data_IF_929389949546
#
_entry.id   IF_929389949546
#
_cell.length_a   1.000
_cell.length_b   1.000
_cell.length_c   1.000
_cell.angle_alpha   90.00
_cell.angle_beta   90.00
_cell.angle_gamma   90.00
#
_symmetry.space_group_name_H-M   'P 1'
#
loop_
_entity.id
_entity.type
_entity.pdbx_description
1 polymer ?
#
# COMPACT_ATOMS: atom_id res chain seq x y z
N UNK A 1 -20.92 5.19 -25.80
CA UNK A 1 -21.74 5.14 -24.32
C UNK A 1 -20.63 5.16 -23.87
N UNK A 2 -20.54 6.20 -22.60
CA UNK A 2 -19.83 6.20 -21.70
C UNK A 2 -19.31 4.93 -20.51
N UNK A 3 -18.15 4.36 -20.52
CA UNK A 3 -18.21 3.50 -20.27
C UNK A 3 -17.79 3.96 -18.64
N UNK A 4 -18.93 3.49 -17.52
CA UNK A 4 -18.67 4.13 -16.44
C UNK A 4 -17.40 3.04 -15.79
N UNK A 5 -16.23 3.79 -15.55
CA UNK A 5 -15.28 3.60 -14.93
C UNK A 5 -15.57 2.77 -13.10
N UNK A 6 -15.22 1.92 -13.07
CA UNK A 6 -15.91 1.19 -11.83
C UNK A 6 -15.30 2.06 -10.35
N UNK A 7 -15.21 2.86 -9.91
CA UNK A 7 -14.79 4.03 -8.72
C UNK A 7 -14.40 2.71 -7.78
N UNK A 8 -12.83 2.54 -7.65
CA UNK A 8 -12.45 2.34 -6.28
C UNK A 8 -12.90 2.22 -5.07
N UNK A 9 -13.78 1.10 -3.95
CA UNK A 9 -14.34 1.25 -2.80
C UNK A 9 -13.65 2.16 -2.11
N UNK A 10 -14.08 3.31 -1.14
CA UNK A 10 -13.06 4.52 -0.51
C UNK A 10 -12.53 3.83 0.63
N UNK A 11 -11.57 3.79 0.77
CA UNK A 11 -10.74 3.45 2.40
C UNK A 11 -11.25 3.90 3.97
N UNK A 12 -11.22 3.70 4.71
CA UNK A 12 -9.82 2.81 5.05
C UNK A 12 -10.13 1.28 5.31
N UNK A 13 -9.34 0.37 4.38
CA UNK A 13 -9.27 -1.20 4.18
C UNK A 13 -9.01 -1.20 6.00
N UNK A 14 -9.55 -2.53 6.35
CA UNK A 14 -8.82 -3.06 7.95
C UNK A 14 -8.89 -4.63 7.81
N UNK A 15 -7.80 -4.81 8.49
CA UNK A 15 -7.36 -6.30 8.57
C UNK A 15 -8.07 -6.50 10.36
N UNK A 16 -8.86 -7.62 10.08
CA UNK A 16 -9.51 -8.51 11.19
C UNK A 16 -9.14 -10.16 11.07
N UNK A 17 -8.14 -10.41 12.14
CA UNK A 17 -8.00 -11.29 12.33
C UNK A 17 -9.05 -12.45 12.78
N UNK A 18 -9.04 -13.61 12.46
CA UNK A 18 -10.15 -14.77 13.20
C UNK A 18 -9.78 -15.80 13.79
N UNK A 19 -10.08 -16.08 15.44
CA UNK A 19 -9.07 -16.64 15.75
C UNK A 19 -10.50 -17.93 16.68
N UNK A 20 -11.17 -17.55 16.48
CA UNK A 20 -12.59 -18.58 16.73
C UNK A 20 -12.89 -19.84 15.80
N UNK A 21 -14.09 -19.76 14.73
CA UNK A 21 -14.49 -20.87 13.60
C UNK A 21 -14.04 -20.25 12.72
N UNK A 22 -12.95 -20.76 11.57
CA UNK A 22 -12.47 -20.61 10.48
C UNK A 22 -11.50 -19.50 10.47
N UNK A 23 -10.23 -20.31 11.26
CA UNK A 23 -8.76 -19.31 11.79
C UNK A 23 -8.36 -18.82 10.30
N UNK A 24 -8.42 -17.26 10.09
CA UNK A 24 -7.65 -16.80 9.01
C UNK A 24 -7.95 -15.14 8.97
N UNK A 25 -7.68 -15.09 7.93
CA UNK A 25 -7.91 -13.32 7.88
C UNK A 25 -8.71 -12.88 6.82
N UNK A 26 -9.35 -11.82 7.21
CA UNK A 26 -10.07 -11.40 6.61
C UNK A 26 -10.06 -9.51 6.80
N UNK A 27 -9.62 -9.18 5.10
CA UNK A 27 -9.46 -8.02 4.58
C UNK A 27 -10.94 -7.29 4.27
N UNK A 28 -11.55 -6.43 5.02
CA UNK A 28 -13.19 -5.89 5.03
C UNK A 28 -12.65 -4.15 4.97
N UNK A 29 -13.71 -3.47 4.20
CA UNK A 29 -13.88 -2.17 4.41
C UNK A 29 -14.27 -1.53 5.81
N UNK A 30 -13.44 -1.04 6.31
CA UNK A 30 -13.91 -0.73 7.68
C UNK A 30 -15.12 0.62 8.13
N UNK A 31 -16.11 0.33 8.70
CA UNK A 31 -15.86 1.86 9.63
C UNK A 31 -15.56 1.53 10.63
N UNK A 32 -15.22 2.43 11.48
CA UNK A 32 -15.01 3.21 13.05
C UNK A 32 -15.67 2.33 13.57
N UNK A 33 -16.53 1.48 13.94
CA UNK A 33 -17.54 1.08 14.70
C UNK A 33 -17.61 -0.79 14.72
N UNK A 34 -17.51 -0.77 15.83
CA UNK A 34 -17.31 -2.64 16.38
C UNK A 34 -19.07 -2.89 15.63
N UNK A 35 -18.59 -4.33 15.04
CA UNK A 35 -20.09 -4.76 14.32
C UNK A 35 -20.76 -5.15 15.29
N UNK A 36 -21.78 -4.93 15.31
CA UNK A 36 -23.02 -5.29 16.11
C UNK A 36 -24.67 -5.86 15.52
N UNK A 37 -24.29 -6.31 14.27
CA UNK A 37 -25.22 -7.24 12.85
C UNK A 37 -25.55 -6.18 11.82
N UNK A 38 -26.15 -7.80 10.78
CA UNK A 38 -26.83 -7.04 9.15
C UNK A 38 -26.28 -6.24 8.45
N UNK A 39 -24.96 -5.71 8.94
CA UNK A 39 -24.43 -4.92 7.31
C UNK A 39 -23.30 -5.75 6.99
N UNK A 40 -23.47 -6.70 5.97
CA UNK A 40 -22.34 -7.45 4.52
C UNK A 40 -21.32 -6.07 4.64
N UNK A 41 -20.38 -6.37 4.82
CA UNK A 41 -19.18 -5.30 4.08
C UNK A 41 -19.43 -6.30 2.32
N UNK A 42 -20.04 -5.09 1.93
CA UNK A 42 -20.17 -5.51 -0.25
C UNK A 42 -18.62 -6.43 -0.50
N UNK A 43 -17.61 -5.77 -0.17
CA UNK A 43 -16.69 -6.34 -0.55
C UNK A 43 -15.44 -6.83 0.21
N UNK A 44 -15.51 -7.76 0.57
CA UNK A 44 -14.31 -8.80 1.40
C UNK A 44 -13.24 -9.71 0.71
N UNK A 45 -12.20 -9.64 1.31
CA UNK A 45 -11.00 -10.66 0.69
C UNK A 45 -11.09 -11.61 2.13
N UNK A 46 -11.33 -12.50 1.81
CA UNK A 46 -11.37 -13.87 3.00
C UNK A 46 -9.80 -14.81 2.43
N UNK A 47 -9.26 -15.01 3.16
CA UNK A 47 -7.55 -15.62 3.22
C UNK A 47 -7.91 -16.66 4.39
N UNK A 48 -8.10 -17.81 3.91
CA UNK A 48 -7.98 -18.88 4.83
C UNK A 48 -6.34 -19.82 4.63
N UNK A 49 -5.43 -19.34 5.37
CA UNK A 49 -4.07 -19.41 5.35
C UNK A 49 -3.60 -20.90 5.43
N UNK A 50 -4.87 -21.81 5.91
CA UNK A 50 -4.84 -23.06 6.61
C UNK A 50 -3.93 -23.90 7.78
N UNK A 51 -3.08 -22.88 8.52
CA UNK A 51 -2.59 -22.79 9.69
C UNK A 51 -3.04 -21.83 10.64
N UNK A 52 -2.66 -23.08 11.80
CA UNK A 52 -2.71 -22.15 13.48
C UNK A 52 -2.22 -21.40 13.90
N UNK A 53 -2.26 -20.28 14.73
CA UNK A 53 -1.95 -19.67 15.78
C UNK A 53 -1.29 -20.51 16.89
N UNK A 54 -0.15 -20.65 17.31
CA UNK A 54 -0.03 -21.69 18.47
C UNK A 54 -0.97 -21.00 19.87
N UNK A 55 -1.09 -21.63 21.18
CA UNK A 55 -1.80 -21.05 22.34
C UNK A 55 -0.74 -20.77 22.99
N UNK A 56 -0.53 -19.82 24.10
CA UNK A 56 0.43 -19.11 25.32
C UNK A 56 0.54 -20.74 25.59
N UNK A 57 1.99 -20.56 25.19
CA UNK A 57 2.66 -21.39 26.09
C UNK A 57 2.81 -22.54 25.28
N UNK A 58 2.98 -22.52 24.34
CA UNK A 58 3.62 -23.88 23.22
C UNK A 58 4.88 -23.21 22.54
N UNK A 59 5.63 -24.06 22.42
CA UNK A 59 6.90 -23.79 21.78
C UNK A 59 6.65 -23.54 19.96
N UNK A 60 6.58 -22.07 19.55
CA UNK A 60 6.78 -21.91 18.09
C UNK A 60 7.17 -22.81 16.90
N UNK A 61 6.12 -23.38 16.44
CA UNK A 61 6.72 -24.68 15.38
C UNK A 61 6.04 -24.10 13.85
N UNK A 62 6.51 -24.75 13.14
CA UNK A 62 6.64 -24.65 11.72
C UNK A 62 5.19 -24.12 11.03
N UNK A 63 4.43 -24.17 11.55
CA UNK A 63 2.87 -23.75 11.24
C UNK A 63 2.68 -22.45 11.74
N UNK A 64 3.16 -22.00 12.93
CA UNK A 64 2.98 -20.88 13.85
C UNK A 64 3.86 -19.54 13.11
N UNK A 65 5.36 -20.18 12.32
CA UNK A 65 5.72 -19.33 11.34
C UNK A 65 5.21 -19.09 10.16
N UNK A 66 4.35 -19.86 9.33
CA UNK A 66 3.61 -19.39 8.75
C UNK A 66 2.54 -18.78 8.88
N UNK A 67 1.87 -18.73 9.85
CA UNK A 67 0.58 -18.21 10.11
C UNK A 67 1.07 -16.90 10.55
N UNK A 68 2.72 -16.24 11.13
CA UNK A 68 2.78 -15.43 11.28
C UNK A 68 3.37 -14.29 9.91
N UNK A 69 3.99 -14.81 9.34
CA UNK A 69 4.20 -14.81 8.07
C UNK A 69 3.16 -14.27 6.97
N UNK A 70 2.04 -14.87 6.98
CA UNK A 70 0.82 -14.67 6.50
C UNK A 70 0.02 -13.55 7.29
N UNK A 71 0.40 -13.31 8.43
CA UNK A 71 -0.27 -12.27 8.97
C UNK A 71 0.12 -10.84 8.70
N UNK A 72 1.82 -10.94 8.80
CA UNK A 72 2.37 -9.80 8.19
C UNK A 72 1.64 -9.09 7.19
N UNK A 73 1.79 -10.44 5.79
CA UNK A 73 1.68 -9.81 4.56
C UNK A 73 0.34 -9.52 4.42
N UNK A 74 -0.61 -9.38 5.73
CA UNK A 74 -1.90 -9.11 4.92
C UNK A 74 -1.89 -8.01 5.27
N UNK A 75 -1.45 -7.63 6.98
CA UNK A 75 -1.12 -6.14 6.90
C UNK A 75 0.05 -5.16 6.39
N UNK A 76 0.33 -5.91 5.66
CA UNK A 76 1.22 -5.12 4.21
C UNK A 76 0.56 -4.69 3.38
N UNK A 77 -0.34 -5.70 2.63
CA UNK A 77 -1.21 -5.26 1.91
C UNK A 77 -1.97 -3.96 2.30
N UNK A 78 -3.14 -4.42 3.42
CA UNK A 78 -3.95 -3.26 3.69
C UNK A 78 -2.73 -2.12 4.19
N UNK A 79 -2.09 -1.65 4.69
CA UNK A 79 -0.90 -0.85 4.48
C UNK A 79 -0.43 0.02 3.00
N UNK A 80 -0.29 -0.82 2.00
CA UNK A 80 -0.37 -0.80 0.46
C UNK A 80 -1.13 -0.02 -0.13
N UNK A 81 -2.72 -0.62 0.06
CA UNK A 81 -3.81 -0.14 -0.80
C UNK A 81 -3.99 0.89 0.22
N UNK A 82 -4.01 1.50 1.57
CA UNK A 82 -4.33 1.82 1.94
C UNK A 82 -3.02 3.79 1.91
N UNK A 83 -2.18 3.41 1.59
CA UNK A 83 -0.78 4.36 1.49
C UNK A 83 -0.94 4.99 -0.09
N UNK A 84 -1.75 3.96 -1.33
CA UNK A 84 -1.96 4.73 -2.46
C UNK A 84 -3.41 5.22 -2.92
N UNK A 85 -4.11 5.45 -1.93
CA UNK A 85 -5.56 5.83 -1.77
C UNK A 85 -5.46 7.17 -2.99
N UNK A 86 -6.24 7.57 -3.63
CA UNK A 86 -6.81 8.29 -4.66
C UNK A 86 -5.52 8.48 -5.93
N UNK A 87 -4.57 7.60 -5.98
CA UNK A 87 -4.03 7.03 -7.49
C UNK A 87 -4.45 6.08 -7.84
N UNK A 88 -4.50 6.71 -9.61
CA UNK A 88 -5.47 5.90 -10.48
C UNK A 88 -4.92 4.65 -10.77
N UNK A 89 -5.36 3.44 -10.59
CA UNK A 89 -4.73 1.79 -10.94
C UNK A 89 -3.86 1.96 -12.30
N UNK A 90 -4.34 2.97 -13.62
CA UNK A 90 -3.39 2.68 -14.61
C UNK A 90 -2.05 3.14 -14.41
N UNK A 91 -1.96 4.17 -13.67
CA UNK A 91 -0.83 4.71 -12.92
C UNK A 91 0.03 3.51 -11.89
N UNK A 92 -0.76 3.26 -10.80
CA UNK A 92 0.25 1.91 -10.25
C UNK A 92 0.36 0.78 -11.09
N UNK A 93 -0.31 0.65 -11.88
CA UNK A 93 0.22 -0.56 -12.92
C UNK A 93 1.08 -0.22 -13.83
N UNK A 94 1.40 1.11 -13.87
CA UNK A 94 2.36 1.53 -14.44
C UNK A 94 3.91 1.76 -14.15
N UNK A 95 3.86 1.59 -12.54
CA UNK A 95 5.04 1.48 -11.90
C UNK A 95 4.71 2.84 -11.13
N UNK A 96 3.78 3.98 -10.82
CA UNK A 96 3.86 5.31 -10.83
C UNK A 96 4.37 5.72 -9.19
N UNK A 97 4.77 4.29 -8.33
CA UNK A 97 5.10 4.94 -6.89
C UNK A 97 6.55 4.39 -6.61
N UNK A 98 6.98 3.67 -7.62
CA UNK A 98 8.62 3.29 -8.02
C UNK A 98 9.17 4.57 -8.82
N UNK A 99 8.71 5.26 -9.57
CA UNK A 99 9.23 6.42 -10.36
C UNK A 99 8.89 7.39 -9.47
N UNK A 100 7.98 7.50 -8.74
CA UNK A 100 7.61 8.31 -7.79
C UNK A 100 9.24 8.36 -6.34
N UNK A 101 9.56 7.17 -6.04
CA UNK A 101 10.50 7.05 -5.43
C UNK A 101 12.34 7.19 -6.15
N UNK A 102 12.51 7.01 -7.04
CA UNK A 102 13.40 7.08 -7.75
C UNK A 102 13.33 8.74 -8.07
N UNK A 103 12.71 9.29 -8.44
CA UNK A 103 12.66 10.97 -8.48
C UNK A 103 12.94 11.58 -6.91
N UNK A 104 12.12 11.59 -6.63
CA UNK A 104 12.22 11.74 -4.61
C UNK A 104 13.96 11.67 -4.83
N UNK A 105 14.27 10.40 -4.81
CA UNK A 105 15.74 10.21 -4.27
C UNK A 105 16.89 11.11 -4.97
N UNK A 106 16.49 11.00 -6.60
CA UNK A 106 17.39 11.75 -7.48
C UNK A 106 17.13 13.50 -6.89
N UNK A 107 16.16 13.95 -6.61
CA UNK A 107 16.11 15.27 -6.26
C UNK A 107 16.40 15.68 -5.27
N UNK A 108 16.67 14.54 -4.37
CA UNK A 108 17.23 14.80 -2.57
C UNK A 108 18.87 14.86 -3.05
N UNK A 109 19.48 14.09 -3.68
CA UNK A 109 20.76 13.79 -3.76
C UNK A 109 21.91 14.99 -4.79
N UNK A 110 20.53 15.43 -5.69
CA UNK A 110 21.30 16.63 -6.30
C UNK A 110 20.82 18.03 -5.34
N UNK A 111 20.15 18.04 -4.59
CA UNK A 111 19.79 19.11 -3.21
C UNK A 111 20.50 19.51 -1.95
N UNK A 112 21.53 17.93 -1.73
CA UNK A 112 21.98 17.81 -0.90
C UNK A 112 23.35 17.75 -1.21
N UNK A 113 23.85 17.81 -2.11
CA UNK A 113 25.24 17.73 -3.25
C UNK A 113 26.15 19.21 -2.71
N UNK A 114 27.19 19.63 -1.86
CA UNK A 114 28.03 20.46 -1.84
C UNK A 114 28.35 21.14 -3.11
N UNK A 115 28.05 22.67 -3.62
CA UNK A 115 27.91 22.89 -4.95
C UNK A 115 28.93 23.51 -5.18
N UNK A 116 30.27 23.52 -3.97
CA UNK A 116 31.45 24.32 -4.52
C UNK A 116 32.33 23.72 -5.37
N UNK A 117 32.44 22.26 -5.70
CA UNK A 117 33.20 21.53 -6.93
C UNK A 117 32.87 21.72 -8.29
N UNK A 118 31.11 21.96 -8.55
CA UNK A 118 30.99 21.63 -9.90
C UNK A 118 30.06 23.24 -10.32
N UNK A 119 30.31 23.11 -11.46
CA UNK A 119 29.65 24.10 -12.07
C UNK A 119 28.30 24.13 -12.86
N UNK A 120 27.99 22.69 -12.97
CA UNK A 120 27.08 21.99 -13.61
C UNK A 120 26.05 21.61 -13.04
N UNK A 121 26.16 22.02 -10.70
CA UNK A 121 25.24 21.30 -9.95
C UNK A 121 23.50 22.17 -10.19
N UNK A 122 23.67 23.06 -10.85
CA UNK A 122 22.32 24.03 -10.82
C UNK A 122 21.69 23.36 -11.64
N UNK A 123 22.17 22.96 -12.68
CA UNK A 123 21.51 21.73 -14.20
C UNK A 123 20.99 20.60 -13.75
N UNK A 124 21.51 19.84 -13.17
CA UNK A 124 20.92 18.67 -12.46
C UNK A 124 19.98 18.73 -11.45
N UNK A 125 20.11 19.65 -10.88
CA UNK A 125 18.91 20.36 -9.55
C UNK A 125 17.83 20.39 -10.59
N UNK A 126 17.83 21.52 -11.45
CA UNK A 126 16.55 21.81 -12.46
C UNK A 126 15.99 20.49 -12.81
N UNK A 127 17.17 19.47 -13.58
CA UNK A 127 16.58 18.26 -14.22
C UNK A 127 15.94 17.30 -13.06
N UNK A 128 16.29 17.18 -12.35
CA UNK A 128 15.81 16.51 -11.16
C UNK A 128 14.34 17.14 -10.65
N UNK A 129 14.07 18.10 -10.34
CA UNK A 129 13.03 19.26 -9.80
C UNK A 129 11.94 18.88 -10.88
N UNK A 130 11.94 19.06 -12.23
CA UNK A 130 11.12 18.93 -13.29
C UNK A 130 10.78 17.39 -13.56
N UNK A 131 11.97 16.21 -13.33
CA UNK A 131 11.41 15.26 -13.41
C UNK A 131 10.66 14.75 -12.52
N UNK A 132 10.89 15.58 -11.24
CA UNK A 132 10.09 14.97 -9.88
C UNK A 132 8.17 15.68 -10.26
N UNK A 133 8.25 16.43 -10.93
CA UNK A 133 7.14 17.15 -11.13
C UNK A 133 6.17 16.47 -12.13
N UNK A 134 6.94 15.78 -13.36
CA UNK A 134 6.26 15.08 -14.31
C UNK A 134 5.86 13.77 -13.16
N UNK A 135 6.43 13.39 -12.67
CA UNK A 135 6.00 11.91 -11.94
C UNK A 135 4.86 12.56 -11.00
N UNK A 136 4.63 13.45 -10.24
CA UNK A 136 4.11 14.43 -9.21
C UNK A 136 2.40 14.45 -9.95
N UNK A 137 2.33 15.01 -11.15
CA UNK A 137 1.44 14.87 -12.01
C UNK A 137 0.61 13.44 -12.74
N UNK A 138 1.72 12.71 -12.85
CA UNK A 138 0.94 11.24 -13.15
C UNK A 138 0.76 10.33 -11.99
N UNK A 139 1.11 10.46 -10.88
CA UNK A 139 0.14 10.26 -9.31
C UNK A 139 -0.98 11.17 -9.59
N UNK A 140 -0.95 12.32 -9.62
CA UNK A 140 -2.44 12.66 -9.74
C UNK A 140 -3.26 12.59 -10.93
N UNK A 141 -2.71 11.55 -11.82
CA UNK A 141 -3.79 11.52 -12.91
C UNK A 141 -4.09 13.01 -14.13
N UNK A 142 -3.03 14.21 -14.05
CA UNK A 142 -3.32 14.61 -14.48
C UNK A 142 -2.05 15.33 -15.82
N UNK A 143 -1.73 13.76 -16.24
CA UNK A 143 -0.45 14.00 -17.33
C UNK A 143 -0.81 12.32 -18.28
#
# INVERSE_FOLDING_TARGET
MATQQAQHTPGPWKLDVLLDEGIGFRIRMGSSVPYRGIYEPQHMIEWDPGVRPVDDGEEPDAEHLQYLEAEANMERIVAAVNAVEGIPTEALEAGVVRELIEAATRYLAATTRESDDDPNCWAEEEFAEDRLREVLAKVRGEA
#
